data_IF_459484803053
#
_entry.id   IF_459484803053
#
_cell.length_a   1.000
_cell.length_b   1.000
_cell.length_c   1.000
_cell.angle_alpha   90.00
_cell.angle_beta   90.00
_cell.angle_gamma   90.00
#
_symmetry.space_group_name_H-M   'P 1'
#
loop_
_entity.id
_entity.type
_entity.pdbx_description
1 polymer ?
#
# COMPACT_ATOMS: atom_id res chain seq x y z
N UNK A 1 -10.62 -11.95 -26.75
CA UNK A 1 -10.76 -10.50 -27.63
C UNK A 1 -11.15 -10.82 -28.56
N UNK A 2 -12.10 -9.27 -28.87
CA UNK A 2 -12.96 -8.95 -29.64
C UNK A 2 -12.64 -8.87 -31.06
N UNK A 3 -13.95 -9.15 -31.93
CA UNK A 3 -13.78 -10.19 -33.38
C UNK A 3 -12.44 -8.21 -34.43
N UNK A 4 -12.91 -6.84 -33.23
CA UNK A 4 -12.00 -6.13 -33.99
C UNK A 4 -10.66 -6.22 -33.34
N UNK A 5 -10.07 -6.67 -32.36
CA UNK A 5 -8.63 -7.08 -31.40
C UNK A 5 -9.06 -5.96 -30.22
N UNK A 6 -9.94 -5.45 -29.50
CA UNK A 6 -10.37 -5.04 -28.78
C UNK A 6 -10.42 -5.66 -27.37
N UNK A 7 -9.89 -5.37 -26.13
CA UNK A 7 -9.83 -5.20 -25.04
C UNK A 7 -11.18 -6.05 -24.32
N UNK A 8 -11.81 -7.00 -24.94
CA UNK A 8 -14.00 -7.25 -24.12
C UNK A 8 -13.91 -7.24 -23.16
N UNK A 9 -13.29 -7.39 -22.25
CA UNK A 9 -13.43 -7.66 -20.17
C UNK A 9 -12.32 -7.75 -19.50
N UNK A 10 -12.58 -7.78 -18.47
CA UNK A 10 -11.45 -8.27 -17.40
C UNK A 10 -11.82 -9.37 -16.31
N UNK A 11 -10.90 -9.97 -15.38
CA UNK A 11 -11.36 -10.83 -14.61
C UNK A 11 -10.56 -10.43 -13.40
N UNK A 12 -10.98 -9.66 -12.07
CA UNK A 12 -9.93 -9.68 -11.07
C UNK A 12 -9.65 -10.79 -10.80
N UNK A 13 -8.02 -11.34 -10.21
CA UNK A 13 -8.14 -12.18 -9.46
C UNK A 13 -8.49 -12.38 -8.26
N UNK A 14 -8.76 -11.51 -7.24
CA UNK A 14 -9.80 -11.55 -6.05
C UNK A 14 -9.49 -9.83 -6.07
N UNK A 15 -10.63 -9.81 -5.09
CA UNK A 15 -11.03 -9.30 -3.82
C UNK A 15 -9.66 -7.94 -3.02
N UNK A 16 -9.53 -7.06 -3.24
CA UNK A 16 -8.55 -6.56 -1.95
C UNK A 16 -7.15 -7.37 -2.33
N UNK A 17 -6.66 -7.59 -3.48
CA UNK A 17 -5.26 -8.55 -3.61
C UNK A 17 -4.40 -7.86 -3.00
N UNK A 18 -3.84 -6.44 -2.86
CA UNK A 18 -3.08 -5.58 -1.79
C UNK A 18 -3.11 -6.41 0.08
N UNK A 19 -4.13 -6.06 0.21
CA UNK A 19 -4.40 -6.37 1.70
C UNK A 19 -4.13 -8.23 1.69
N UNK A 20 -4.86 -9.08 0.88
CA UNK A 20 -4.63 -10.50 0.84
C UNK A 20 -3.06 -10.72 0.72
N UNK A 21 -2.51 -9.78 0.16
CA UNK A 21 -0.75 -10.44 -0.28
C UNK A 21 -0.38 -10.22 0.94
N UNK A 22 -0.26 -9.09 2.04
CA UNK A 22 0.17 -8.59 3.32
C UNK A 22 -0.37 -9.86 4.61
N UNK A 23 -1.44 -9.77 4.01
CA UNK A 23 -1.92 -10.60 5.10
C UNK A 23 -1.42 -12.35 5.26
N UNK A 24 -0.96 -12.55 4.04
CA UNK A 24 -0.11 -13.78 3.05
C UNK A 24 0.57 -14.13 3.69
N UNK A 25 1.95 -12.53 4.03
CA UNK A 25 3.23 -12.62 4.17
C UNK A 25 3.14 -13.06 5.69
N UNK A 26 2.42 -12.31 6.41
CA UNK A 26 2.01 -12.15 7.70
C UNK A 26 1.82 -13.85 8.39
N UNK A 27 1.20 -14.37 7.84
CA UNK A 27 0.17 -15.54 8.04
C UNK A 27 1.92 -16.46 8.03
N UNK A 28 3.10 -15.92 7.07
CA UNK A 28 3.86 -17.02 7.09
C UNK A 28 5.23 -16.76 8.12
N UNK A 29 5.04 -15.54 8.89
CA UNK A 29 5.77 -14.86 9.85
C UNK A 29 6.32 -13.99 9.43
N UNK A 30 6.24 -13.11 8.50
CA UNK A 30 6.85 -12.19 7.86
C UNK A 30 6.56 -11.01 8.94
N UNK A 31 7.17 -9.81 9.40
CA UNK A 31 7.13 -8.80 10.05
C UNK A 31 7.03 -7.63 8.42
N UNK A 32 5.96 -7.12 8.04
CA UNK A 32 5.62 -6.36 7.12
C UNK A 32 5.32 -4.74 7.13
N UNK A 33 6.14 -3.81 6.52
CA UNK A 33 6.12 -2.53 6.53
C UNK A 33 5.34 -2.16 4.86
N UNK A 34 4.66 -1.01 4.70
CA UNK A 34 4.04 -0.56 3.38
C UNK A 34 3.82 1.03 3.76
N UNK A 35 4.32 1.16 2.28
CA UNK A 35 4.08 2.45 1.72
C UNK A 35 3.41 2.37 0.47
N UNK A 36 2.45 3.36 0.14
CA UNK A 36 1.67 3.52 -1.26
C UNK A 36 1.22 5.36 -1.12
N UNK A 37 0.10 5.06 -1.94
CA UNK A 37 -0.14 6.52 -2.28
C UNK A 37 -1.62 6.92 -2.44
N UNK A 38 -2.39 6.14 -2.74
CA UNK A 38 -4.11 5.67 -3.21
C UNK A 38 -4.72 5.18 -1.97
N UNK A 39 -6.46 5.31 -1.79
CA UNK A 39 -7.11 5.15 -1.10
C UNK A 39 -7.67 3.32 -1.18
N UNK A 40 -7.24 2.83 -2.09
CA UNK A 40 -7.22 1.46 -1.80
C UNK A 40 -6.23 0.55 -1.38
N UNK A 41 -5.68 1.27 -0.72
CA UNK A 41 -3.98 0.95 -0.11
C UNK A 41 -4.27 1.12 1.20
N UNK A 42 -5.31 1.99 1.56
CA UNK A 42 -5.00 2.21 3.11
C UNK A 42 -5.03 1.20 3.79
N UNK A 43 -6.29 -0.24 3.64
CA UNK A 43 -6.38 -1.26 4.27
C UNK A 43 -5.21 -2.13 4.53
N UNK A 44 -4.68 -1.80 3.10
CA UNK A 44 -2.86 -2.80 3.44
C UNK A 44 -2.26 -1.91 4.12
N UNK A 45 -1.63 -0.83 3.72
CA UNK A 45 -0.97 0.37 4.75
C UNK A 45 -1.56 -0.02 6.42
N UNK A 46 -2.77 0.27 6.82
CA UNK A 46 -3.30 -0.19 8.23
C UNK A 46 -3.12 -0.90 8.83
N UNK A 47 -2.59 -2.46 7.84
CA UNK A 47 -2.24 -3.70 8.48
C UNK A 47 -1.26 -4.02 8.78
N UNK A 48 -0.33 -3.28 8.39
CA UNK A 48 1.31 -3.54 9.28
C UNK A 48 1.77 -3.00 10.23
N UNK A 49 2.79 -3.20 10.76
CA UNK A 49 3.64 -2.93 11.69
C UNK A 49 3.90 -1.25 11.55
N UNK A 50 4.38 -1.20 10.48
CA UNK A 50 4.68 0.62 10.14
C UNK A 50 3.99 0.54 9.00
N UNK A 51 3.21 1.76 8.71
CA UNK A 51 2.72 2.07 7.70
C UNK A 51 2.67 3.26 7.13
N UNK A 52 3.03 4.14 5.59
CA UNK A 52 3.39 5.36 5.50
C UNK A 52 2.25 5.76 3.87
N UNK A 53 2.05 6.77 3.98
CA UNK A 53 1.79 7.46 2.88
C UNK A 53 3.44 7.68 2.03
N UNK A 54 2.92 7.76 0.42
CA UNK A 54 4.41 7.99 -0.32
C UNK A 54 3.79 9.24 -1.63
N UNK A 55 4.13 10.04 -1.41
CA UNK A 55 3.76 10.98 -2.46
C UNK A 55 2.06 10.92 -2.86
N UNK A 56 1.46 10.62 -1.92
CA UNK A 56 0.39 11.15 -1.63
C UNK A 56 -0.19 12.22 -2.29
N UNK A 57 -1.84 12.18 -2.69
CA UNK A 57 -2.47 13.78 -2.55
C UNK A 57 -2.92 14.48 -1.29
N UNK A 58 -3.06 15.66 -1.19
CA UNK A 58 -3.79 16.62 -0.18
C UNK A 58 -5.02 15.85 0.41
N UNK A 59 -5.93 15.51 -0.16
CA UNK A 59 -6.85 14.44 0.40
C UNK A 59 -6.60 13.62 1.18
N UNK A 60 -5.72 12.54 0.34
CA UNK A 60 -5.96 11.66 1.40
C UNK A 60 -5.01 11.39 2.36
N UNK A 61 -3.98 12.64 2.61
CA UNK A 61 -3.20 12.86 3.50
C UNK A 61 -4.43 13.66 4.64
N UNK A 62 -4.95 14.49 4.16
CA UNK A 62 -6.28 15.09 4.68
C UNK A 62 -7.40 13.86 5.78
N UNK A 63 -7.63 13.02 5.05
CA UNK A 63 -8.72 11.92 5.70
C UNK A 63 -7.63 10.72 6.17
N UNK A 64 -6.33 10.72 6.32
CA UNK A 64 -5.65 9.83 6.88
C UNK A 64 -4.33 10.58 7.67
N UNK A 65 -4.89 11.42 8.31
CA UNK A 65 -3.99 11.90 9.14
C UNK A 65 -3.37 11.59 10.87
N UNK A 66 -3.38 9.96 10.60
CA UNK A 66 -2.42 9.19 11.32
C UNK A 66 -1.57 8.46 10.31
N UNK A 67 -1.45 8.33 9.32
CA UNK A 67 -0.09 8.12 8.62
C UNK A 67 0.50 9.46 8.14
N UNK A 68 1.43 8.81 8.38
CA UNK A 68 3.03 9.76 8.17
C UNK A 68 2.94 9.77 7.14
N UNK A 69 3.14 10.70 6.17
CA UNK A 69 3.47 11.30 4.75
C UNK A 69 4.47 11.42 4.15
N UNK A 70 5.53 11.17 3.09
CA UNK A 70 6.53 11.49 2.68
C UNK A 70 6.70 11.78 1.38
N UNK A 71 7.35 12.49 1.05
CA UNK A 71 7.71 13.24 -0.90
C UNK A 71 8.42 12.56 -1.12
N UNK A 72 10.26 12.17 -0.24
CA UNK A 72 11.34 12.03 -1.05
C UNK A 72 11.30 10.76 -0.49
N UNK A 73 12.24 9.85 -1.49
CA UNK A 73 12.82 8.37 -1.32
C UNK A 73 13.51 8.14 0.22
N UNK A 74 14.35 9.43 0.82
CA UNK A 74 15.03 9.63 1.69
C UNK A 74 14.57 9.24 2.63
N UNK A 75 13.85 10.51 3.02
CA UNK A 75 12.67 10.63 4.06
C UNK A 75 11.89 9.34 3.87
N UNK A 76 11.21 8.82 2.84
CA UNK A 76 10.76 7.19 3.25
C UNK A 76 11.81 6.23 3.99
N UNK A 77 12.93 6.12 2.97
CA UNK A 77 13.53 4.91 3.87
C UNK A 77 14.67 5.52 4.83
N UNK A 78 14.82 6.88 5.62
CA UNK A 78 14.81 6.92 6.87
C UNK A 78 14.00 6.02 8.37
N UNK A 79 12.55 6.50 7.81
CA UNK A 79 11.16 5.77 8.27
C UNK A 79 11.36 4.70 8.29
N UNK A 80 11.17 4.02 7.12
CA UNK A 80 11.78 2.24 7.18
C UNK A 80 12.73 1.75 8.11
N UNK A 81 13.58 2.97 8.02
CA UNK A 81 14.79 2.23 9.07
C UNK A 81 14.42 2.35 10.62
N UNK A 82 13.83 3.72 11.03
CA UNK A 82 13.67 3.92 12.03
C UNK A 82 12.24 2.34 12.70
N UNK A 83 11.14 2.34 11.54
CA UNK A 83 10.55 0.87 12.13
C UNK A 83 10.91 -0.66 12.28
N UNK A 84 11.88 -0.49 11.19
CA UNK A 84 12.68 -1.80 11.48
C UNK A 84 13.65 -1.99 12.79
N UNK A 85 13.72 -0.67 13.59
CA UNK A 85 14.72 -1.11 14.50
C UNK A 85 13.74 -0.64 16.54
N UNK A 86 12.45 -0.62 16.16
CA UNK A 86 11.69 -0.79 17.52
C UNK A 86 11.09 -1.81 17.67
#
# INVERSE_FOLDING_TARGET
MADDDSISGFRMRCPQSKLIIVRALQSCGFETIAADDNHNDLAMIRVNEAGFLFRSTEAIKAESPDLSAFEECGALSIAIEEALAA
#
